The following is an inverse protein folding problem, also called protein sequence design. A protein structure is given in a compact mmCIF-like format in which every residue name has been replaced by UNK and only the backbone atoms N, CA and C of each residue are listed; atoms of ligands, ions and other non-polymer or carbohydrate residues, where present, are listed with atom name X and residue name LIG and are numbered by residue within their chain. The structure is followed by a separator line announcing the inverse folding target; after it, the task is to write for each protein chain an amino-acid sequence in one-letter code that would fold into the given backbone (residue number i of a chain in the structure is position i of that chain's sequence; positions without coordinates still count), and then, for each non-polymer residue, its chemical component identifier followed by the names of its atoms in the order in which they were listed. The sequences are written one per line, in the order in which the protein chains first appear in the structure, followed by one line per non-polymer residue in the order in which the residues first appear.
data_IF_991115576999
#
_entry.id   IF_991115576999
#
_cell.length_a   1.000
_cell.length_b   1.000
_cell.length_c   1.000
_cell.angle_alpha   90.00
_cell.angle_beta   90.00
_cell.angle_gamma   90.00
#
_symmetry.space_group_name_H-M   'P 1'
#
loop_
_entity.id
_entity.type
_entity.pdbx_description
1 polymer ?
#
# COMPACT_ATOMS: atom_id res chain seq x y z
N UNK A 1 -25.68 10.98 -13.08
CA UNK A 1 -24.96 10.48 -11.96
C UNK A 1 -23.60 9.92 -12.08
N UNK A 2 -22.81 10.05 -12.44
CA UNK A 2 -21.54 9.84 -12.47
C UNK A 2 -20.22 11.06 -12.37
N UNK A 3 -20.81 11.90 -13.02
CA UNK A 3 -20.35 13.29 -13.56
C UNK A 3 -20.46 14.06 -11.48
N UNK A 4 -21.98 13.93 -11.40
CA UNK A 4 -21.90 14.51 -9.89
C UNK A 4 -21.52 13.91 -9.03
N UNK A 5 -21.51 12.63 -8.78
CA UNK A 5 -20.58 11.11 -7.89
C UNK A 5 -19.14 11.81 -8.05
N UNK A 6 -18.02 11.99 -8.94
CA UNK A 6 -16.77 13.00 -9.34
C UNK A 6 -16.76 14.08 -8.87
N UNK A 7 -17.50 15.16 -9.18
CA UNK A 7 -17.56 16.64 -8.80
C UNK A 7 -17.95 16.06 -7.20
N UNK A 8 -18.62 15.64 -6.77
CA UNK A 8 -18.58 15.24 -5.08
C UNK A 8 -17.40 14.65 -4.19
N UNK A 9 -16.92 13.90 -5.12
CA UNK A 9 -15.87 13.16 -4.12
C UNK A 9 -14.40 14.44 -4.02
N UNK A 10 -14.32 14.93 -5.79
CA UNK A 10 -13.43 15.79 -5.66
C UNK A 10 -13.79 16.96 -5.15
N UNK A 11 -14.68 17.84 -4.47
CA UNK A 11 -14.46 18.43 -3.01
C UNK A 11 -14.09 18.18 -2.32
N UNK A 12 -14.64 17.09 -1.30
CA UNK A 12 -14.40 16.38 -0.26
C UNK A 12 -12.75 15.72 -0.17
N UNK A 13 -12.33 15.48 -1.44
CA UNK A 13 -11.05 15.44 -1.50
C UNK A 13 -9.96 16.44 -1.35
N UNK A 14 -10.57 17.79 -1.83
CA UNK A 14 -10.28 18.74 -1.31
C UNK A 14 -9.72 19.92 -0.30
N UNK A 15 -11.31 19.41 0.39
CA UNK A 15 -11.34 19.77 1.49
C UNK A 15 -10.53 18.76 2.39
N UNK A 16 -10.69 17.69 2.67
CA UNK A 16 -9.40 16.82 2.90
C UNK A 16 -8.21 17.17 2.88
N UNK A 17 -7.95 16.93 1.76
CA UNK A 17 -6.15 17.40 1.64
C UNK A 17 -5.97 18.83 2.46
N UNK A 18 -7.10 19.59 2.14
CA UNK A 18 -6.80 20.51 3.02
C UNK A 18 -6.66 20.90 4.60
N UNK A 19 -7.14 19.89 5.15
CA UNK A 19 -7.27 19.13 6.26
C UNK A 19 -5.87 18.66 6.85
N UNK A 20 -5.62 17.75 6.13
CA UNK A 20 -4.12 17.29 6.26
C UNK A 20 -2.97 17.82 5.63
N UNK A 21 -3.01 18.83 5.50
CA UNK A 21 -1.99 20.06 5.41
C UNK A 21 -1.68 20.54 6.32
N UNK A 22 -2.93 21.16 7.36
CA UNK A 22 -3.11 21.61 8.55
C UNK A 22 -3.07 20.71 9.48
N UNK A 23 -3.04 19.71 9.66
CA UNK A 23 -2.98 18.35 10.67
C UNK A 23 -1.47 17.97 10.45
N UNK A 24 -1.05 18.12 9.17
CA UNK A 24 0.45 18.41 8.91
C UNK A 24 1.71 19.72 9.57
N UNK A 25 1.16 20.33 9.44
CA UNK A 25 1.77 21.75 10.00
C UNK A 25 1.57 21.63 11.37
N UNK A 26 0.51 21.31 11.94
CA UNK A 26 0.37 21.50 13.54
C UNK A 26 0.91 20.16 14.22
N UNK A 27 0.69 19.14 13.47
CA UNK A 27 1.32 17.54 14.69
C UNK A 27 2.51 16.81 14.08
N UNK A 28 2.50 16.93 12.78
CA UNK A 28 3.80 16.25 11.73
C UNK A 28 5.14 17.23 11.63
N UNK A 29 5.32 18.18 12.53
CA UNK A 29 6.66 19.06 12.46
C UNK A 29 8.08 18.47 12.05
N UNK A 30 7.78 17.68 12.85
CA UNK A 30 9.13 16.46 13.28
C UNK A 30 9.01 14.92 12.45
N UNK A 31 9.59 14.52 12.19
CA UNK A 31 9.73 13.09 11.59
C UNK A 31 8.65 12.21 12.36
N UNK A 32 7.91 12.03 11.31
CA UNK A 32 6.44 11.01 11.94
C UNK A 32 7.53 9.65 13.04
N UNK A 33 7.09 9.17 14.21
CA UNK A 33 6.71 8.26 14.72
C UNK A 33 5.92 7.37 14.45
N UNK A 34 5.74 6.32 14.21
CA UNK A 34 4.84 5.23 13.24
C UNK A 34 4.16 4.91 14.80
N UNK A 35 3.74 5.40 16.08
CA UNK A 35 2.99 5.39 16.88
C UNK A 35 2.87 6.59 17.70
N UNK A 36 1.56 6.59 18.13
CA UNK A 36 1.02 7.37 19.05
C UNK A 36 -0.06 8.65 18.08
N UNK A 37 -0.21 9.51 18.73
CA UNK A 37 -1.25 10.69 18.44
C UNK A 37 -0.60 11.14 16.38
N UNK A 38 0.33 10.77 16.29
CA UNK A 38 0.88 11.41 14.68
C UNK A 38 0.03 10.19 14.09
N UNK A 39 0.37 8.78 13.65
CA UNK A 39 0.40 7.69 13.68
C UNK A 39 -1.24 7.76 13.20
N UNK A 40 -1.90 7.47 14.33
CA UNK A 40 -3.54 7.60 14.12
C UNK A 40 -4.02 8.65 13.38
N UNK A 41 -3.79 10.12 13.32
CA UNK A 41 -3.68 10.75 12.56
C UNK A 41 -3.78 10.47 11.04
N UNK A 42 -2.52 10.22 10.77
CA UNK A 42 -2.32 9.30 9.32
C UNK A 42 -2.83 8.07 8.86
N UNK A 43 -3.20 7.12 9.38
CA UNK A 43 -3.94 6.75 9.47
C UNK A 43 -5.56 6.37 9.43
N UNK A 44 -5.60 6.97 10.25
CA UNK A 44 -7.62 7.88 9.96
C UNK A 44 -7.64 8.66 8.71
N UNK A 45 -6.94 9.86 8.79
CA UNK A 45 -6.74 10.32 7.07
C UNK A 45 -6.87 9.64 6.05
N UNK A 46 -5.45 8.92 5.67
CA UNK A 46 -5.43 7.67 4.71
C UNK A 46 -7.05 6.73 4.52
N UNK A 47 -7.53 6.24 5.71
CA UNK A 47 -8.96 5.42 5.71
C UNK A 47 -10.08 6.48 4.59
N UNK A 48 -9.50 7.92 5.40
CA UNK A 48 -11.03 8.96 5.23
C UNK A 48 -11.19 8.92 3.45
N UNK A 49 -9.54 9.55 2.71
CA UNK A 49 -9.24 9.36 1.42
C UNK A 49 -10.10 8.09 1.00
N UNK A 50 -9.29 7.10 1.72
CA UNK A 50 -9.94 5.53 0.71
C UNK A 50 -11.64 5.38 0.85
N UNK A 51 -12.15 5.92 2.05
CA UNK A 51 -13.59 5.98 1.93
C UNK A 51 -14.54 6.90 0.87
N UNK A 52 -13.43 8.21 0.70
CA UNK A 52 -14.05 8.86 -0.15
C UNK A 52 -14.23 8.40 -1.47
N UNK A 53 -13.39 7.61 -1.66
CA UNK A 53 -13.04 7.22 -3.11
C UNK A 53 -13.74 5.96 -3.61
N UNK A 54 -15.04 5.94 -2.44
CA UNK A 54 -15.49 4.66 -2.33
C UNK A 54 -15.44 3.12 -2.27
N UNK A 55 -14.09 2.89 -1.33
CA UNK A 55 -13.71 1.72 -1.14
C UNK A 55 -14.39 0.86 0.09
N UNK A 56 -14.80 -0.04 -0.16
CA UNK A 56 -15.72 -1.34 1.05
C UNK A 56 -14.78 -1.93 1.24
N UNK A 57 -14.04 -2.13 2.32
CA UNK A 57 -12.77 -2.55 2.96
C UNK A 57 -13.55 -4.06 3.42
N UNK A 58 -12.86 -5.10 3.09
CA UNK A 58 -13.07 -6.57 3.91
C UNK A 58 -11.79 -6.93 4.30
N UNK A 59 -11.69 -7.07 5.67
CA UNK A 59 -10.27 -7.75 6.03
C UNK A 59 -10.50 -9.09 6.35
N UNK A 60 -9.49 -9.95 6.24
CA UNK A 60 -9.17 -11.34 6.45
C UNK A 60 -7.76 -11.24 6.91
N UNK A 61 -7.50 -12.42 8.28
CA UNK A 61 -6.75 -12.66 9.43
C UNK A 61 -6.03 -11.30 9.82
N UNK A 62 -5.06 -11.19 10.78
CA UNK A 62 -4.93 -10.18 11.81
C UNK A 62 -3.08 -8.92 11.34
N UNK A 63 -3.43 -8.44 11.26
CA UNK A 63 -1.93 -7.40 11.16
C UNK A 63 -1.39 -7.19 12.51
N UNK A 64 0.04 -8.11 12.37
CA UNK A 64 0.91 -7.60 13.06
C UNK A 64 1.02 -5.96 13.38
N UNK A 65 1.27 -6.09 14.95
CA UNK A 65 1.12 -4.73 15.31
C UNK A 65 2.40 -4.11 15.24
N UNK A 66 3.55 -4.43 15.32
CA UNK A 66 5.02 -3.70 15.63
C UNK A 66 6.39 -4.72 15.09
N UNK A 67 7.23 -3.61 14.96
CA UNK A 67 8.52 -4.23 14.25
C UNK A 67 8.41 -5.16 12.87
N UNK A 68 7.59 -4.95 12.45
CA UNK A 68 6.82 -5.93 10.85
C UNK A 68 7.27 -5.48 9.32
N UNK A 69 7.71 -5.88 9.03
CA UNK A 69 8.26 -5.46 7.22
C UNK A 69 6.71 -6.49 6.85
N UNK A 70 5.75 -5.44 6.44
CA UNK A 70 4.52 -5.93 5.76
C UNK A 70 5.02 -6.07 3.95
N UNK A 71 4.77 -7.25 3.40
CA UNK A 71 5.23 -7.46 2.17
C UNK A 71 3.81 -7.49 1.11
N UNK A 72 3.42 -6.54 0.33
CA UNK A 72 2.50 -6.55 -0.42
C UNK A 72 2.36 -7.12 -2.32
N UNK A 73 1.61 -7.67 -2.58
CA UNK A 73 1.17 -7.13 -3.87
C UNK A 73 0.75 -5.42 -4.42
N UNK A 74 0.62 -5.08 -5.99
CA UNK A 74 0.67 -3.86 -5.84
C UNK A 74 -0.47 -3.63 -7.36
N UNK A 75 -1.42 -3.20 -6.90
CA UNK A 75 -2.33 -3.64 -8.05
C UNK A 75 -2.98 -1.63 -8.42
N UNK A 76 -2.76 -0.80 -7.53
CA UNK A 76 -3.24 0.67 -7.74
C UNK A 76 -2.24 0.90 -6.77
N UNK A 77 -2.43 2.50 -7.11
CA UNK A 77 -2.34 3.87 -6.15
C UNK A 77 -3.37 3.76 -4.71
N UNK A 78 -4.74 3.16 -4.80
CA UNK A 78 -5.47 3.09 -3.98
C UNK A 78 -4.70 2.47 -2.82
N UNK A 79 -3.84 1.01 -2.74
CA UNK A 79 -3.67 0.11 -2.38
C UNK A 79 -2.91 0.76 -0.85
N UNK A 80 -1.95 1.73 -1.33
CA UNK A 80 -1.34 3.21 -0.59
C UNK A 80 -2.74 3.38 1.02
N UNK A 81 -3.76 4.12 0.24
CA UNK A 81 -4.67 4.56 1.37
C UNK A 81 -5.46 3.43 2.12
N UNK A 82 -5.72 2.25 1.38
CA UNK A 82 -6.39 1.49 1.47
C UNK A 82 -5.87 0.56 2.62
N UNK A 83 -3.92 0.13 2.55
CA UNK A 83 -3.50 -0.22 3.47
C UNK A 83 -3.09 0.41 4.39
N UNK A 84 -2.91 1.90 4.43
CA UNK A 84 -2.23 3.06 5.18
C UNK A 84 -3.53 3.20 6.09
N UNK A 85 -4.28 3.44 5.58
CA UNK A 85 -5.64 3.35 6.17
C UNK A 85 -6.39 2.32 7.32
N UNK A 86 -5.41 1.03 7.21
CA UNK A 86 -5.79 -0.24 8.19
C UNK A 86 -4.48 -0.54 9.31
N UNK A 87 -3.72 0.12 8.70
CA UNK A 87 -2.12 -0.07 9.83
C UNK A 87 -1.45 0.95 9.82
N UNK A 88 -0.70 1.13 11.08
CA UNK A 88 0.26 2.48 11.11
C UNK A 88 1.28 1.39 9.95
N UNK A 89 1.72 2.38 8.89
CA UNK A 89 2.97 1.68 8.54
C UNK A 89 3.79 3.08 7.43
N UNK A 90 5.11 2.59 7.63
CA UNK A 90 6.46 3.60 6.71
C UNK A 90 6.13 2.80 5.33
N UNK A 91 5.51 3.95 4.05
CA UNK A 91 5.50 2.87 2.82
C UNK A 91 6.63 3.25 2.19
N UNK A 92 7.41 2.39 1.52
CA UNK A 92 8.67 2.40 0.60
C UNK A 92 7.82 2.99 -1.08
N UNK A 93 7.91 4.08 -1.31
CA UNK A 93 8.07 4.75 -2.78
C UNK A 93 8.59 5.31 -3.59
N UNK A 94 8.45 5.49 -4.98
CA UNK A 94 9.45 6.19 -6.02
C UNK A 94 9.95 7.67 -5.51
N UNK A 95 11.01 7.37 -5.96
CA UNK A 95 11.45 8.92 -5.51
C UNK A 95 10.65 9.89 -6.54
N UNK A 96 10.46 9.61 -7.61
CA UNK A 96 9.58 10.80 -7.79
C UNK A 96 8.18 11.53 -7.81
N UNK A 97 7.66 10.37 -6.68
CA UNK A 97 6.67 10.86 -5.71
C UNK A 97 6.83 11.84 -4.98
N UNK A 98 8.11 12.27 -4.27
CA UNK A 98 8.39 12.90 -3.28
C UNK A 98 8.44 14.06 -4.26
N UNK A 99 9.01 14.14 -5.13
CA UNK A 99 8.89 15.86 -5.91
C UNK A 99 7.37 16.10 -6.66
N UNK A 100 6.53 15.04 -6.22
CA UNK A 100 4.75 15.62 -6.87
C UNK A 100 4.39 16.30 -5.59
N UNK A 101 4.20 18.01 -6.24
CA UNK A 101 3.15 19.12 -5.44
C UNK A 101 2.55 18.65 -4.53
N UNK A 102 2.11 19.20 -3.21
CA UNK A 102 1.43 18.61 -1.91
C UNK A 102 1.50 17.18 -1.38
N UNK A 103 1.75 16.30 -2.73
CA UNK A 103 1.67 14.49 -2.12
C UNK A 103 2.34 14.10 -1.83
N UNK A 104 3.85 14.61 -2.40
CA UNK A 104 5.14 14.21 -1.75
C UNK A 104 6.00 14.94 -0.79
N UNK A 105 4.76 16.17 -0.07
CA UNK A 105 5.38 16.66 0.74
C UNK A 105 5.11 16.23 2.05
N UNK A 106 3.51 15.93 1.79
CA UNK A 106 2.68 14.90 2.26
C UNK A 106 2.97 13.90 2.70
N UNK A 107 3.20 12.92 2.05
CA UNK A 107 4.28 11.71 2.06
C UNK A 107 5.55 11.83 3.38
N UNK A 108 6.06 12.36 2.59
CA UNK A 108 7.40 12.71 3.26
C UNK A 108 7.30 12.89 4.79
N UNK A 109 6.32 13.41 5.01
CA UNK A 109 5.89 13.96 6.67
C UNK A 109 5.33 12.84 7.02
N UNK A 110 4.87 12.02 6.67
CA UNK A 110 4.22 10.94 6.71
C UNK A 110 4.59 9.74 7.12
N UNK A 111 6.46 9.92 6.63
CA UNK A 111 7.49 9.01 6.85
C UNK A 111 7.97 8.47 5.84
N UNK A 112 7.45 8.59 4.91
CA UNK A 112 7.11 7.53 3.35
C UNK A 112 8.68 7.95 3.20
N UNK A 113 9.29 6.29 2.36
CA UNK A 113 11.19 6.54 2.53
C UNK A 113 10.94 5.98 1.00
N UNK A 114 11.93 6.69 0.22
CA UNK A 114 11.90 6.79 -1.02
C UNK A 114 13.29 5.80 -1.57
N UNK A 115 12.68 5.04 -2.63
CA UNK A 115 13.89 4.64 -3.63
C UNK A 115 13.89 4.95 -5.01
N UNK A 116 15.29 5.18 -5.59
CA UNK A 116 15.40 5.60 -7.04
C UNK A 116 15.89 3.96 -7.92
N UNK A 117 14.28 3.63 -8.50
CA UNK A 117 14.64 2.00 -9.05
C UNK A 117 16.06 2.04 -10.06
N UNK A 118 16.09 0.70 -10.28
CA UNK A 118 16.98 0.71 -11.24
C UNK A 118 18.43 0.97 -11.05
N UNK A 119 18.47 1.39 -9.52
CA UNK A 119 19.91 1.66 -8.51
C UNK A 119 20.35 1.02 -7.53
N UNK A 120 21.23 0.32 -8.18
CA UNK A 120 21.75 -1.21 -6.84
C UNK A 120 21.86 -0.39 -5.45
N UNK A 121 22.62 0.84 -5.49
CA UNK A 121 22.75 1.89 -4.42
C UNK A 121 21.63 2.04 -2.94
N UNK A 122 20.66 2.53 -4.23
CA UNK A 122 19.62 3.43 -3.67
C UNK A 122 18.89 2.11 -3.27
N UNK A 123 18.74 0.74 -3.90
CA UNK A 123 18.09 -0.26 -3.10
C UNK A 123 19.02 -0.60 -1.98
N UNK A 124 20.07 -0.40 -1.38
CA UNK A 124 20.65 -0.85 -0.43
C UNK A 124 20.46 0.71 0.81
N UNK A 125 20.60 1.46 0.30
CA UNK A 125 20.31 2.77 1.17
C UNK A 125 18.33 2.52 1.81
N UNK A 126 17.80 2.32 0.61
CA UNK A 126 16.59 2.21 0.86
C UNK A 126 16.32 0.70 1.98
N UNK A 127 16.78 -0.25 2.00
CA UNK A 127 17.11 -1.63 2.60
C UNK A 127 17.39 -1.03 4.15
N UNK A 128 18.21 -0.07 4.11
CA UNK A 128 19.10 0.52 5.21
C UNK A 128 18.05 1.46 6.32
N UNK A 129 17.62 2.38 5.34
CA UNK A 129 15.70 3.21 5.99
C UNK A 129 15.09 2.08 6.74
N UNK A 130 14.79 0.81 6.15
CA UNK A 130 13.55 0.47 6.27
C UNK A 130 14.12 -0.46 7.76
N UNK A 131 15.27 -0.98 8.05
CA UNK A 131 16.06 -1.33 8.95
C UNK A 131 16.34 -0.56 10.11
N UNK A 132 16.32 0.95 9.51
CA UNK A 132 16.30 1.78 10.86
C UNK A 132 15.10 2.03 11.30
N UNK A 133 13.73 1.57 10.51
CA UNK A 133 12.38 1.80 10.59
C UNK A 133 12.22 1.14 11.47
N UNK A 134 12.46 -0.51 11.40
CA UNK A 134 12.06 -1.58 11.81
C UNK A 134 12.73 -1.59 13.51
N UNK A 135 13.96 -1.15 13.44
CA UNK A 135 14.71 -1.68 15.07
C UNK A 135 14.12 -0.48 16.04
N UNK A 136 14.02 0.17 15.48
CA UNK A 136 12.71 1.77 16.18
C UNK A 136 11.43 1.14 16.64
N UNK A 137 11.25 -0.53 16.38
CA UNK A 137 9.53 -1.07 16.82
C UNK A 137 8.48 -0.78 15.35
N UNK A 138 8.68 0.28 15.07
CA UNK A 138 7.79 0.87 13.56
C UNK A 138 7.63 -0.72 12.37
N UNK A 139 6.59 -0.39 11.88
CA UNK A 139 6.14 -1.14 10.69
C UNK A 139 6.38 -0.62 9.53
N UNK A 140 6.67 -1.03 8.48
CA UNK A 140 7.28 -0.93 7.25
C UNK A 140 6.28 -1.74 5.89
N UNK A 141 5.89 -1.31 5.23
CA UNK A 141 5.22 -1.66 3.92
C UNK A 141 6.30 -1.71 2.35
N UNK A 142 6.39 -2.69 1.58
CA UNK A 142 7.16 -2.88 0.76
C UNK A 142 5.82 -3.71 -0.54
N UNK A 143 5.50 -2.77 -1.57
CA UNK A 143 5.12 -3.73 -2.80
C UNK A 143 6.35 -4.55 -3.52
N UNK A 144 6.74 -5.54 -3.16
CA UNK A 144 7.53 -6.55 -3.55
C UNK A 144 7.40 -6.71 -4.89
N UNK A 145 6.64 -6.45 -5.95
CA UNK A 145 6.59 -6.23 -7.27
C UNK A 145 7.56 -5.29 -7.78
N UNK A 146 7.45 -4.22 -7.37
CA UNK A 146 8.58 -3.01 -7.66
C UNK A 146 7.82 -2.12 -8.94
N UNK A 147 6.41 -2.72 -9.18
CA UNK A 147 5.50 -1.98 -10.19
C UNK A 147 3.79 -2.78 -9.80
N UNK A 148 2.80 -1.81 -10.09
CA UNK A 148 1.53 -2.10 -10.49
C UNK A 148 1.63 -3.35 -11.50
N UNK A 149 0.34 -4.12 -11.14
CA UNK A 149 0.37 -5.65 -12.65
C UNK A 149 -1.15 -5.68 -12.50
N UNK A 150 -1.74 -6.19 -13.46
CA UNK A 150 -3.04 -6.55 -13.75
C UNK A 150 -3.77 -7.64 -13.00
N UNK A 151 -3.23 -8.34 -11.58
CA UNK A 151 -3.65 -9.08 -11.22
C UNK A 151 -2.76 -10.58 -11.46
N UNK A 152 -1.92 -10.36 -12.30
CA UNK A 152 -0.92 -11.38 -12.80
C UNK A 152 -0.20 -11.10 -11.67
N UNK A 153 0.25 -11.61 -10.17
CA UNK A 153 1.47 -11.07 -9.06
C UNK A 153 2.69 -11.39 -10.30
N UNK A 154 3.41 -10.40 -10.16
CA UNK A 154 4.85 -10.04 -10.67
C UNK A 154 5.87 -11.26 -9.40
N UNK A 155 6.98 -11.75 -10.29
CA UNK A 155 7.83 -12.32 -8.83
C UNK A 155 8.29 -11.19 -7.97
N UNK A 156 8.28 -11.32 -6.70
CA UNK A 156 8.62 -11.05 -5.62
C UNK A 156 10.45 -10.78 -5.82
N UNK A 157 10.86 -9.05 -5.60
CA UNK A 157 12.39 -8.58 -5.05
C UNK A 157 12.64 -9.29 -4.11
N UNK A 158 13.86 -9.48 -3.86
CA UNK A 158 14.20 -10.43 -2.64
C UNK A 158 14.65 -9.29 -2.23
N UNK A 159 16.04 -8.52 -2.58
CA UNK A 159 16.76 -7.50 -1.85
C UNK A 159 16.40 -6.62 -0.94
N UNK A 160 15.37 -6.30 -0.85
CA UNK A 160 14.79 -5.14 0.62
C UNK A 160 14.34 -6.36 1.64
N UNK A 161 13.76 -7.64 1.56
CA UNK A 161 13.79 -8.64 2.50
C UNK A 161 14.65 -8.27 3.53
N UNK A 162 15.99 -7.91 3.18
CA UNK A 162 17.26 -8.03 3.99
C UNK A 162 16.91 -6.87 5.01
N UNK A 163 16.14 -6.14 5.00
CA UNK A 163 16.38 -5.18 6.09
C UNK A 163 15.38 -6.05 7.10
N UNK A 164 14.07 -6.77 7.03
CA UNK A 164 13.65 -7.62 8.18
C UNK A 164 14.76 -8.88 8.42
N UNK A 165 15.50 -9.24 8.26
CA UNK A 165 16.65 -9.78 8.64
C UNK A 165 17.87 -9.60 9.35
N UNK A 166 18.31 -8.12 9.04
CA UNK A 166 19.14 -7.09 10.03
C UNK A 166 18.42 -6.58 10.71
N UNK A 167 17.27 -6.20 10.85
CA UNK A 167 16.23 -6.20 11.76
C UNK A 167 16.12 -6.78 13.18
N UNK A 168 15.59 -8.05 12.83
CA UNK A 168 15.48 -9.29 13.37
C UNK A 168 13.85 -8.98 13.24
N UNK A 169 13.38 -8.54 12.34
CA UNK A 169 11.54 -8.34 12.11
C UNK A 169 10.84 -9.63 11.71
N UNK A 170 9.69 -9.28 11.98
CA UNK A 170 8.79 -10.37 11.17
C UNK A 170 8.67 -9.77 9.95
N UNK A 171 8.14 -10.79 9.18
CA UNK A 171 7.66 -10.23 7.64
C UNK A 171 6.09 -10.91 7.66
N UNK A 172 5.56 -10.31 7.29
CA UNK A 172 4.22 -10.19 6.83
C UNK A 172 3.64 -10.51 5.67
N UNK A 173 3.29 -11.48 4.79
CA UNK A 173 2.58 -11.20 3.39
C UNK A 173 1.04 -10.43 3.64
N UNK A 174 0.67 -9.73 2.25
CA UNK A 174 -0.24 -9.47 2.72
C UNK A 174 -0.23 -9.36 0.82
N UNK A 175 -2.15 -10.03 0.72
CA UNK A 175 -2.53 -10.01 -0.32
C UNK A 175 -3.83 -8.66 -0.67
N UNK A 176 -3.69 -8.01 -1.82
CA UNK A 176 -5.06 -6.96 -1.46
C UNK A 176 -5.11 -7.59 -3.16
N UNK A 177 -6.78 -7.38 -2.98
CA UNK A 177 -7.27 -7.53 -4.42
C UNK A 177 -8.54 -6.81 -4.59
N UNK A 178 -9.22 -6.13 -6.24
CA UNK A 178 -10.17 -5.39 -6.06
C UNK A 178 -11.12 -6.83 -7.14
N UNK A 179 -12.29 -7.18 -5.99
CA UNK A 179 -12.80 -8.04 -6.55
C UNK A 179 -13.84 -7.58 -7.22
N UNK A 180 -14.34 -8.01 -8.40
CA UNK A 180 -15.64 -7.75 -9.66
C UNK A 180 -16.30 -8.78 -10.17
N UNK A 181 -17.18 -8.78 -10.34
CA UNK A 181 -18.18 -9.75 -10.30
C UNK A 181 -17.98 -9.45 -11.81
N UNK A 182 -18.10 -10.44 -13.02
CA UNK A 182 -18.06 -10.12 -14.45
C UNK A 182 -19.67 -11.06 -14.76
N UNK A 183 -20.08 -10.10 -15.29
CA UNK A 183 -21.53 -10.49 -15.41
C UNK A 183 -22.14 -11.32 -16.45
N UNK A 184 -21.06 -11.40 -16.79
CA UNK A 184 -21.14 -12.33 -18.49
C UNK A 184 -20.40 -13.64 -18.03
N UNK A 185 -19.85 -13.65 -16.91
CA UNK A 185 -19.28 -15.21 -16.91
C UNK A 185 -19.80 -15.59 -15.50
N UNK A 186 -19.91 -14.50 -14.32
CA UNK A 186 -20.67 -15.26 -13.39
C UNK A 186 -18.95 -15.62 -12.53
N UNK A 187 -17.75 -14.75 -13.18
CA UNK A 187 -16.49 -15.08 -12.15
C UNK A 187 -15.84 -14.31 -11.33
N UNK A 188 -15.09 -13.99 -10.58
CA UNK A 188 -14.29 -13.09 -10.08
C UNK A 188 -13.79 -11.92 -10.16
N UNK A 189 -13.37 -11.14 -10.90
CA UNK A 189 -12.54 -10.70 -11.94
C UNK A 189 -11.54 -9.25 -10.98
N UNK A 190 -10.62 -8.82 -11.65
CA UNK A 190 -9.95 -7.83 -11.05
C UNK A 190 -10.98 -6.79 -11.55
N UNK A 191 -11.48 -5.51 -10.49
CA UNK A 191 -12.30 -3.98 -10.94
C UNK A 191 -11.44 -3.70 -12.11
N UNK A 192 -11.95 -3.49 -13.16
CA UNK A 192 -11.37 -2.71 -14.48
C UNK A 192 -11.06 -1.07 -13.74
N UNK A 193 -11.76 -0.19 -13.04
CA UNK A 193 -11.66 0.90 -12.59
C UNK A 193 -10.09 1.03 -11.49
N UNK A 194 -9.65 -0.19 -11.16
CA UNK A 194 -8.51 0.13 -10.09
C UNK A 194 -7.40 0.11 -10.78
N UNK A 195 -7.82 -0.57 -11.94
CA UNK A 195 -6.46 -0.71 -13.24
C UNK A 195 -4.97 0.03 -12.88
N UNK A 196 -4.19 0.09 -12.58
CA UNK A 196 -2.99 1.39 -12.84
C UNK A 196 -1.62 0.29 -13.78
N UNK A 197 -1.73 0.21 -14.95
CA UNK A 197 -0.85 -0.72 -15.86
C UNK A 197 0.07 -0.24 -17.27
N UNK A 198 0.73 -0.55 -17.42
CA UNK A 198 1.32 0.15 -18.73
C UNK A 198 1.82 1.51 -18.88
N UNK A 199 0.85 2.19 -19.68
CA UNK A 199 0.88 4.10 -20.04
C UNK A 199 -0.40 4.58 -19.50
N UNK A 200 -1.05 3.57 -18.48
CA UNK A 200 -2.20 4.08 -17.63
C UNK A 200 -1.65 5.77 -16.40
N UNK A 201 -2.18 6.76 -17.73
CA UNK A 201 -2.01 8.08 -16.97
C UNK A 201 -2.87 8.06 -15.43
N UNK A 202 -1.85 8.41 -14.64
CA UNK A 202 -2.92 8.81 -13.16
C UNK A 202 -4.22 9.77 -13.04
N UNK A 203 -4.20 10.91 -14.66
CA UNK A 203 -5.34 11.09 -14.50
C UNK A 203 -6.60 9.89 -14.81
N UNK A 204 -6.29 9.39 -15.86
CA UNK A 204 -7.31 8.33 -16.28
C UNK A 204 -7.59 7.35 -15.48
N UNK A 205 -6.97 6.67 -14.34
CA UNK A 205 -7.45 5.75 -13.51
C UNK A 205 -7.81 6.78 -12.18
N UNK A 206 -7.55 7.75 -11.97
CA UNK A 206 -8.00 8.79 -11.40
C UNK A 206 -9.40 9.05 -11.38
N UNK A 207 -9.89 9.41 -12.77
CA UNK A 207 -11.25 9.57 -13.78
C UNK A 207 -12.05 8.00 -13.02
N UNK A 208 -11.50 7.45 -13.72
CA UNK A 208 -12.71 5.87 -13.18
C UNK A 208 -12.80 5.25 -11.88
N UNK A 209 -11.64 5.72 -11.10
CA UNK A 209 -12.00 5.33 -9.66
C UNK A 209 -13.34 6.64 -9.31
N UNK A 210 -12.97 7.73 -9.24
CA UNK A 210 -13.99 8.51 -8.96
C UNK A 210 -15.10 8.83 -9.72
N UNK A 211 -15.52 7.91 -10.70
CA UNK A 211 -16.59 7.58 -11.33
C UNK A 211 -17.20 6.28 -10.78
N UNK A 212 -16.49 5.41 -10.45
CA UNK A 212 -17.09 4.02 -10.35
C UNK A 212 -18.27 4.59 -8.97
N UNK A 213 -18.98 3.39 -8.73
CA UNK A 213 -20.32 3.66 -8.12
C UNK A 213 -19.83 3.27 -6.20
N UNK A 214 -19.06 2.23 -6.33
CA UNK A 214 -18.13 1.55 -5.29
C UNK A 214 -17.01 1.21 -5.30
N UNK A 215 -16.24 0.80 -4.82
CA UNK A 215 -14.67 -0.04 -4.88
C UNK A 215 -14.62 -1.39 -3.73
N UNK A 216 -15.04 -2.30 -4.43
CA UNK A 216 -14.39 -3.60 -3.43
C UNK A 216 -13.35 -3.91 -3.04
N UNK A 217 -13.05 -3.84 -2.16
CA UNK A 217 -11.64 -4.14 -1.80
C UNK A 217 -11.58 -5.70 -0.73
N UNK A 218 -10.29 -6.10 -0.82
CA UNK A 218 -10.09 -7.45 -0.11
C UNK A 218 -8.53 -7.19 0.20
N UNK A 219 -8.48 -7.19 1.46
CA UNK A 219 -7.19 -6.96 2.30
C UNK A 219 -6.86 -8.36 3.19
N UNK A 220 -5.69 -9.62 2.61
CA UNK A 220 -5.58 -10.40 3.47
C UNK A 220 -4.24 -10.27 4.24
N UNK A 221 -4.50 -10.13 5.58
CA UNK A 221 -3.28 -10.31 6.27
C UNK A 221 -2.87 -12.00 6.54
N UNK A 222 -1.79 -12.21 5.57
CA UNK A 222 -1.24 -13.82 5.67
C UNK A 222 -0.47 -14.26 7.05
N UNK A 223 -0.33 -15.71 7.09
CA UNK A 223 0.74 -15.97 8.20
C UNK A 223 2.06 -15.47 7.98
N UNK A 224 2.50 -14.90 9.38
CA UNK A 224 3.40 -14.01 9.69
C UNK A 224 4.82 -15.23 9.53
N UNK A 225 5.55 -14.69 8.76
CA UNK A 225 6.49 -15.41 8.62
C UNK A 225 8.16 -15.01 9.92
N UNK A 226 9.06 -15.95 10.32
CA UNK A 226 9.92 -15.35 10.82
C UNK A 226 11.10 -14.65 9.98
N UNK A 227 11.94 -14.14 10.02
CA UNK A 227 13.08 -13.92 9.36
C UNK A 227 14.40 -14.76 9.86
N UNK A 228 13.92 -15.31 11.14
CA UNK A 228 15.28 -15.80 11.78
C UNK A 228 15.75 -17.44 11.05
N UNK A 229 17.06 -17.45 10.66
CA UNK A 229 17.80 -18.23 9.86
C UNK A 229 17.56 -18.62 8.54
N UNK A 230 16.42 -17.33 7.86
CA UNK A 230 16.41 -17.74 6.31
C UNK A 230 17.28 -16.94 5.77
N UNK A 231 16.89 -16.84 4.42
CA UNK A 231 17.77 -15.87 3.30
C UNK A 231 16.65 -15.16 3.08
N UNK A 232 17.19 -13.99 2.31
CA UNK A 232 16.44 -13.36 1.75
C UNK A 232 15.37 -13.68 0.98
N UNK A 233 15.83 -14.70 -0.20
CA UNK A 233 15.10 -15.37 -0.87
C UNK A 233 14.29 -16.48 -0.79
N UNK A 234 14.53 -17.02 0.32
CA UNK A 234 13.67 -17.92 0.88
C UNK A 234 12.37 -17.25 1.93
N UNK A 235 12.16 -15.87 2.29
CA UNK A 235 11.12 -15.19 2.52
C UNK A 235 10.26 -14.56 1.37
N UNK A 236 11.57 -13.85 0.68
CA UNK A 236 10.86 -13.87 -0.93
C UNK A 236 9.93 -14.69 -1.50
N UNK A 237 10.44 -15.84 -1.55
CA UNK A 237 10.05 -16.96 -2.36
C UNK A 237 8.03 -17.07 -1.69
N UNK A 238 8.67 -17.32 -0.12
CA UNK A 238 7.50 -18.08 0.56
C UNK A 238 6.78 -17.04 0.62
N UNK A 239 6.65 -15.27 0.81
CA UNK A 239 5.59 -14.62 0.47
C UNK A 239 5.09 -14.26 -0.79
N UNK A 240 5.77 -14.80 -1.65
CA UNK A 240 5.15 -14.90 -2.85
C UNK A 240 4.07 -15.96 -3.05
N UNK A 241 4.15 -16.85 -2.89
CA UNK A 241 3.59 -18.39 -2.87
C UNK A 241 2.60 -18.39 -1.99
N UNK A 242 2.58 -17.60 -0.49
CA UNK A 242 1.14 -17.21 -0.04
C UNK A 242 0.32 -16.13 -0.46
N UNK A 243 1.21 -15.21 -1.05
CA UNK A 243 0.46 -14.01 -1.63
C UNK A 243 -0.31 -14.23 -2.74
N UNK A 244 0.02 -15.35 -3.90
CA UNK A 244 -0.08 -16.05 -5.35
C UNK A 244 -1.89 -17.19 -4.36
N UNK A 245 -1.44 -17.58 -3.76
CA UNK A 245 -2.23 -18.68 -2.79
C UNK A 245 -3.66 -17.69 -2.70
N UNK A 246 -3.57 -16.68 -1.95
CA UNK A 246 -4.27 -16.08 -1.56
C UNK A 246 -5.25 -15.41 -2.43
N UNK A 247 -4.73 -14.56 -3.89
CA UNK A 247 -5.40 -14.54 -5.13
C UNK A 247 -6.18 -15.42 -5.67
N UNK A 248 -5.77 -16.28 -5.95
CA UNK A 248 -6.26 -17.89 -6.55
C UNK A 248 -7.45 -17.97 -5.82
N UNK A 249 -7.14 -18.08 -4.44
CA UNK A 249 -8.50 -18.40 -3.50
C UNK A 249 -9.44 -17.57 -3.78
N UNK A 250 -9.23 -16.30 -3.76
CA UNK A 250 -9.96 -15.25 -3.86
C UNK A 250 -10.49 -14.92 -5.81
N UNK A 251 -9.99 -15.15 -6.54
CA UNK A 251 -10.33 -15.54 -7.84
C UNK A 251 -11.50 -17.06 -8.19
N UNK A 252 -11.41 -18.03 -7.41
CA UNK A 252 -12.13 -18.65 -7.53
C UNK A 252 -13.59 -18.76 -6.40
N UNK A 253 -13.73 -17.81 -5.76
CA UNK A 253 -15.30 -17.59 -5.46
C UNK A 253 -16.09 -17.61 -6.05
N UNK A 254 -16.99 -18.06 -5.82
CA UNK A 254 -18.68 -17.57 -7.37
C UNK A 254 -19.40 -16.43 -6.63
#
# INVERSE_FOLDING_TARGET
MSAFRKLYRIILLALLVTIGIMLTIIFLRNTVPARGLSSRIITTWLGLVARIFGTRIKTFGTAQTEKTLFVANHISWLDIMVLGGLVPIHFLSKLEVKHMPVIGWLATRAGTLYIHRGNKESASEASSDITAVLKQGHNSLIFAEGTTSDGHIKRFHSRLMQSAIDAHAIVQPVAIFFPKQNPQTGKTELDPATLFVGDTSIAESFDLVTRAPHIDVEVHFLKPISSKGKTRNEISQHAYDEVVDAIIAIKRRR
#
